data_IF_851637175468
#
_entry.id   IF_851637175468
#
_cell.length_a   1.000
_cell.length_b   1.000
_cell.length_c   1.000
_cell.angle_alpha   90.00
_cell.angle_beta   90.00
_cell.angle_gamma   90.00
#
_symmetry.space_group_name_H-M   'P 1'
#
loop_
_entity.id
_entity.type
_entity.pdbx_description
1 polymer ?
#
# COMPACT_ATOMS: atom_id res chain seq x y z
N UNK A 1 15.02 34.51 -0.40
CA UNK A 1 14.84 33.00 -0.18
C UNK A 1 14.30 32.64 0.32
N UNK A 2 13.35 31.74 -0.51
CA UNK A 2 11.99 30.81 -0.27
C UNK A 2 12.58 29.76 0.21
N UNK A 3 12.51 29.03 1.06
CA UNK A 3 12.07 27.98 1.73
C UNK A 3 10.86 27.33 1.63
N UNK A 4 11.38 26.31 0.22
CA UNK A 4 10.16 25.36 -0.65
C UNK A 4 9.86 24.48 0.67
N UNK A 5 8.66 24.57 1.71
CA UNK A 5 8.02 23.64 2.41
C UNK A 5 7.29 22.44 1.43
N UNK A 6 8.25 21.48 1.41
CA UNK A 6 7.68 19.94 1.32
C UNK A 6 6.34 19.59 2.04
N UNK A 7 4.96 20.14 1.84
CA UNK A 7 4.35 19.59 2.54
C UNK A 7 3.96 18.35 1.87
N UNK A 8 4.86 17.33 2.76
CA UNK A 8 4.14 15.70 2.76
C UNK A 8 2.72 15.47 2.78
N UNK A 9 2.22 15.45 1.98
CA UNK A 9 0.20 14.71 1.80
C UNK A 9 -0.27 13.21 2.22
N UNK A 10 0.31 13.25 3.04
CA UNK A 10 -0.36 12.11 3.72
C UNK A 10 -1.83 11.85 3.08
N UNK A 11 -1.77 10.98 1.92
CA UNK A 11 -2.91 10.47 1.61
C UNK A 11 -4.11 9.99 2.33
N UNK A 12 -5.13 10.72 2.86
CA UNK A 12 -5.84 10.28 3.92
C UNK A 12 -6.73 9.26 2.89
N UNK A 13 -6.66 8.23 3.36
CA UNK A 13 -7.45 6.64 2.74
C UNK A 13 -9.16 7.15 3.85
N UNK A 14 -10.02 7.72 2.49
CA UNK A 14 -11.34 7.67 2.72
C UNK A 14 -11.69 6.21 2.54
N UNK A 15 -11.97 6.48 4.37
CA UNK A 15 -12.61 5.32 4.83
C UNK A 15 -14.43 5.63 4.10
N UNK A 16 -15.01 4.66 3.08
CA UNK A 16 -16.03 4.98 3.44
C UNK A 16 -17.18 4.11 4.72
N UNK A 17 -17.64 5.57 5.29
CA UNK A 17 -18.13 5.24 6.46
C UNK A 17 -19.44 4.76 6.73
N UNK A 18 -19.91 4.48 5.26
CA UNK A 18 -21.57 4.01 5.22
C UNK A 18 -21.35 1.98 5.02
N UNK A 19 -20.11 1.57 5.06
CA UNK A 19 -19.98 0.07 5.62
C UNK A 19 -19.98 -0.14 7.33
N UNK A 20 -20.76 -1.07 7.99
CA UNK A 20 -20.43 -1.15 9.08
C UNK A 20 -19.04 -2.07 9.45
N UNK A 21 -18.22 -1.06 9.99
CA UNK A 21 -16.68 -1.81 10.88
C UNK A 21 -17.54 -2.51 11.85
N UNK A 22 -16.54 -3.85 11.56
CA UNK A 22 -16.40 -4.72 12.71
C UNK A 22 -15.44 -4.37 13.93
N UNK A 23 -15.49 -4.02 15.08
CA UNK A 23 -14.14 -3.98 15.98
C UNK A 23 -12.95 -5.40 15.76
N UNK A 24 -11.55 -4.80 15.18
CA UNK A 24 -11.27 -5.85 15.03
C UNK A 24 -10.07 -6.32 16.14
N UNK A 25 -10.81 -7.26 17.31
CA UNK A 25 -9.80 -7.75 18.16
C UNK A 25 -8.57 -8.90 17.99
N UNK A 26 -7.15 -8.37 18.11
CA UNK A 26 -6.22 -8.56 18.14
C UNK A 26 -6.14 -10.34 18.93
N UNK A 27 -5.88 -11.69 17.86
CA UNK A 27 -6.00 -12.79 18.37
C UNK A 27 -4.70 -13.05 19.59
N UNK A 28 -5.22 -13.72 20.60
CA UNK A 28 -3.92 -13.95 21.67
C UNK A 28 -2.50 -14.59 21.30
N UNK A 29 -2.79 -15.45 20.27
CA UNK A 29 -1.52 -15.99 19.50
C UNK A 29 -0.77 -14.69 18.80
N UNK A 30 -1.20 -13.67 18.18
CA UNK A 30 -0.47 -12.90 17.71
C UNK A 30 0.33 -11.45 18.44
N UNK A 31 -0.25 -11.47 19.58
CA UNK A 31 0.15 -10.44 20.62
C UNK A 31 2.01 -10.29 20.59
N UNK A 32 2.56 -11.48 20.56
CA UNK A 32 3.89 -11.36 20.62
C UNK A 32 4.50 -11.01 18.87
N UNK A 33 3.79 -11.17 18.08
CA UNK A 33 4.40 -10.67 16.42
C UNK A 33 4.20 -9.46 16.38
N UNK A 34 5.22 -9.07 15.69
CA UNK A 34 5.65 -7.52 14.93
C UNK A 34 4.13 -7.39 14.05
N UNK A 35 3.31 -6.04 14.16
CA UNK A 35 2.75 -5.97 12.95
C UNK A 35 3.25 -4.89 12.31
N UNK A 36 3.35 -4.73 11.19
CA UNK A 36 3.55 -3.49 10.19
C UNK A 36 2.32 -3.08 9.20
N UNK A 37 2.33 -2.33 8.65
CA UNK A 37 1.29 -1.75 7.63
C UNK A 37 2.06 -2.40 6.00
N UNK A 38 0.63 -3.05 5.41
CA UNK A 38 1.43 -3.60 4.48
C UNK A 38 1.11 -2.89 3.32
N UNK A 39 1.14 -1.52 3.15
CA UNK A 39 1.20 -0.26 2.39
C UNK A 39 2.22 0.60 2.98
N UNK A 40 3.39 0.42 3.75
CA UNK A 40 4.40 1.45 4.13
C UNK A 40 5.62 0.93 2.84
N UNK A 41 5.80 2.65 3.11
CA UNK A 41 6.82 2.46 1.70
C UNK A 41 8.05 3.10 2.68
N UNK A 42 9.21 3.42 1.82
CA UNK A 42 10.37 4.02 2.37
C UNK A 42 10.55 5.31 1.72
N UNK A 43 11.76 6.37 2.40
CA UNK A 43 12.06 7.29 1.41
C UNK A 43 12.03 7.39 0.13
N UNK A 44 12.36 6.07 -0.62
CA UNK A 44 12.99 6.21 -1.35
C UNK A 44 11.20 5.42 -2.61
N UNK A 45 10.28 5.72 -1.87
CA UNK A 45 9.04 5.49 -2.52
C UNK A 45 8.71 3.81 -2.52
N UNK A 46 9.89 2.86 -2.25
CA UNK A 46 9.52 1.81 -2.31
C UNK A 46 8.78 0.88 -1.25
N UNK A 47 7.78 0.08 -1.33
CA UNK A 47 7.43 -1.08 -0.23
C UNK A 47 8.53 -1.56 0.61
N UNK A 48 8.51 -1.33 1.94
CA UNK A 48 9.10 -2.18 3.03
C UNK A 48 8.73 -3.55 3.14
N UNK A 49 7.46 -3.74 2.74
CA UNK A 49 7.24 -5.37 3.32
C UNK A 49 7.25 -6.32 2.07
N UNK A 50 7.94 -6.76 0.62
CA UNK A 50 7.97 -7.14 -0.07
C UNK A 50 7.79 -9.49 0.17
N UNK A 51 7.49 -9.56 1.53
CA UNK A 51 7.90 -10.77 1.93
C UNK A 51 6.70 -11.50 1.15
N UNK A 52 5.65 -11.10 0.45
CA UNK A 52 4.71 -11.85 -0.10
C UNK A 52 4.54 -11.52 -2.04
N UNK A 53 5.88 -10.88 -2.60
CA UNK A 53 6.18 -10.57 -3.11
C UNK A 53 7.39 -11.26 -4.27
N UNK A 54 8.16 -12.07 -3.20
CA UNK A 54 9.14 -12.68 -3.33
C UNK A 54 9.56 -13.43 -4.59
N UNK A 55 8.09 -13.89 -5.25
CA UNK A 55 8.66 -15.06 -6.47
C UNK A 55 7.94 -14.24 -7.23
N UNK A 56 7.61 -12.80 -7.62
CA UNK A 56 6.69 -11.80 -8.38
C UNK A 56 8.26 -10.86 -9.04
N UNK A 57 8.22 -10.58 -10.56
CA UNK A 57 9.03 -10.37 -11.23
C UNK A 57 8.65 -8.91 -11.23
N UNK A 58 9.25 -7.75 -11.22
CA UNK A 58 8.32 -6.67 -11.38
C UNK A 58 8.27 -6.27 -12.90
N UNK A 59 7.05 -5.98 -12.98
CA UNK A 59 6.46 -5.47 -14.51
C UNK A 59 6.97 -3.87 -14.76
N UNK A 60 7.32 -3.86 -15.71
CA UNK A 60 7.49 -2.84 -16.54
C UNK A 60 6.43 -2.24 -16.56
N UNK A 61 6.09 -0.43 -16.59
CA UNK A 61 5.27 0.48 -16.68
C UNK A 61 4.31 0.05 -18.38
N UNK A 62 5.15 -0.37 -19.57
CA UNK A 62 5.41 0.06 -21.15
C UNK A 62 4.13 -1.42 -21.11
N UNK A 63 4.84 -2.68 -20.26
CA UNK A 63 4.59 -4.22 -19.75
C UNK A 63 2.92 -3.76 -19.69
N UNK A 64 3.33 -3.53 -18.05
CA UNK A 64 1.41 -3.22 -17.69
C UNK A 64 0.24 -2.91 -18.76
N UNK A 65 1.12 -1.28 -19.15
CA UNK A 65 -0.23 -0.81 -20.34
C UNK A 65 -0.41 -1.67 -20.96
N UNK A 66 -0.04 -2.57 -21.68
CA UNK A 66 -0.42 -3.34 -22.77
C UNK A 66 -0.73 -4.71 -22.61
N UNK A 67 -0.80 -4.74 -21.42
CA UNK A 67 -1.73 -6.35 -20.68
C UNK A 67 -2.97 -5.97 -20.81
N UNK A 68 -3.86 -6.56 -21.35
CA UNK A 68 -5.33 -6.76 -21.31
C UNK A 68 -5.98 -6.90 -19.42
N UNK A 69 -5.10 -7.90 -19.20
CA UNK A 69 -5.94 -7.84 -17.81
C UNK A 69 -5.44 -6.38 -16.57
N UNK A 70 -4.61 -6.06 -17.04
CA UNK A 70 -3.94 -4.90 -16.32
C UNK A 70 -5.06 -3.67 -16.80
N UNK A 71 -5.07 -3.61 -17.81
CA UNK A 71 -6.36 -2.64 -18.62
C UNK A 71 -7.42 -2.65 -17.95
N UNK A 72 -7.99 -4.25 -18.24
CA UNK A 72 -9.43 -4.37 -17.47
C UNK A 72 -9.70 -4.10 -15.98
N UNK A 73 -8.78 -4.59 -15.01
CA UNK A 73 -8.83 -4.10 -13.94
C UNK A 73 -8.86 -2.32 -13.29
N UNK A 74 -8.32 -1.70 -14.23
CA UNK A 74 -8.27 -0.62 -14.48
C UNK A 74 -9.81 0.52 -14.96
N UNK A 75 -10.36 0.00 -15.57
CA UNK A 75 -11.12 0.28 -16.87
C UNK A 75 -12.31 0.16 -15.98
#
# INVERSE_FOLDING_TARGET
MFEDQTIETEAQVQTNADRPQRTRNMPARLQDCEIAPDDQVNDEGELVHYAFFADTEPVSMNEALSDPKWINAMT
#
